data_IF_810227105037
#
_entry.id   IF_810227105037
#
_cell.length_a   1.000
_cell.length_b   1.000
_cell.length_c   1.000
_cell.angle_alpha   90.00
_cell.angle_beta   90.00
_cell.angle_gamma   90.00
#
_symmetry.space_group_name_H-M   'P 1'
#
loop_
_entity.id
_entity.type
_entity.pdbx_description
1 polymer ?
#
# COMPACT_ATOMS: atom_id res chain seq x y z
N UNK A 1 38.91 -28.42 21.09
CA UNK A 1 37.87 -27.29 20.98
C UNK A 1 36.88 -27.79 19.91
N UNK A 2 36.17 -27.70 19.35
CA UNK A 2 35.09 -28.09 17.92
C UNK A 2 34.40 -26.63 18.12
N UNK A 3 34.68 -25.99 16.77
CA UNK A 3 34.03 -25.58 16.51
C UNK A 3 32.43 -25.72 16.21
N UNK A 4 31.30 -25.03 16.57
CA UNK A 4 29.91 -25.62 15.91
C UNK A 4 29.73 -24.77 15.01
N UNK A 5 29.54 -25.57 13.58
CA UNK A 5 28.86 -24.74 12.29
C UNK A 5 27.37 -24.96 13.04
N UNK A 6 26.93 -24.09 12.86
CA UNK A 6 25.27 -23.43 12.94
C UNK A 6 24.76 -23.12 11.12
N UNK A 7 24.23 -24.21 10.69
CA UNK A 7 23.92 -23.95 9.06
C UNK A 7 22.54 -23.41 9.48
N UNK A 8 22.51 -22.33 9.48
CA UNK A 8 21.17 -21.51 10.16
C UNK A 8 20.26 -22.35 8.49
N UNK A 9 18.85 -22.24 8.88
CA UNK A 9 17.34 -22.67 7.78
C UNK A 9 17.54 -21.00 7.66
N UNK A 10 18.08 -20.71 6.61
CA UNK A 10 17.47 -19.26 6.25
C UNK A 10 15.82 -19.61 5.50
N UNK A 11 14.96 -19.35 6.84
CA UNK A 11 13.64 -19.45 6.68
C UNK A 11 13.78 -17.94 5.31
N UNK A 12 13.66 -18.52 3.84
CA UNK A 12 13.33 -17.34 3.24
C UNK A 12 11.87 -16.85 4.22
N UNK A 13 11.84 -15.93 4.44
CA UNK A 13 10.60 -14.86 4.86
C UNK A 13 9.75 -14.66 3.92
N UNK A 14 9.20 -15.49 3.61
CA UNK A 14 7.83 -14.93 2.53
C UNK A 14 7.23 -13.76 2.71
N UNK A 15 7.25 -12.75 1.95
CA UNK A 15 6.67 -11.69 2.48
C UNK A 15 5.11 -11.81 2.44
N UNK A 16 5.10 -11.57 3.81
CA UNK A 16 3.76 -11.46 4.23
C UNK A 16 2.80 -10.65 3.48
N UNK A 17 1.75 -11.18 2.86
CA UNK A 17 0.79 -10.76 1.98
C UNK A 17 0.06 -10.14 3.20
N UNK A 18 -0.03 -8.87 3.73
CA UNK A 18 -0.88 -8.12 4.60
C UNK A 18 -2.05 -7.05 4.02
N UNK A 19 -2.82 -7.10 3.95
CA UNK A 19 -3.86 -5.97 3.74
C UNK A 19 -4.12 -5.72 5.28
N UNK A 20 -3.83 -4.37 5.61
CA UNK A 20 -4.01 -4.12 7.53
C UNK A 20 -5.85 -4.70 7.52
N UNK A 21 -5.86 -5.04 8.63
CA UNK A 21 -7.25 -5.34 9.45
C UNK A 21 -7.09 -5.32 11.25
N UNK A 22 -8.25 -5.13 11.74
CA UNK A 22 -8.20 -5.11 13.03
C UNK A 22 -7.96 -6.09 13.86
N UNK A 23 -7.11 -6.31 14.78
CA UNK A 23 -6.56 -7.29 15.61
C UNK A 23 -7.20 -8.18 16.22
N UNK A 24 -8.32 -8.21 16.44
CA UNK A 24 -10.07 -8.65 16.54
C UNK A 24 -10.63 -9.19 15.37
N UNK A 25 -10.41 -8.64 14.57
CA UNK A 25 -11.29 -9.44 13.37
C UNK A 25 -11.50 -10.65 12.74
N UNK A 26 -12.88 -11.07 12.15
CA UNK A 26 -13.14 -12.52 11.43
C UNK A 26 -12.29 -10.99 10.49
N UNK A 27 -12.13 -10.54 9.87
CA UNK A 27 -11.44 -10.32 8.50
C UNK A 27 -9.48 -10.56 8.93
N UNK A 28 -9.06 -10.44 9.91
CA UNK A 28 -7.71 -10.78 10.01
C UNK A 28 -6.96 -11.91 9.47
N UNK A 29 -7.12 -13.04 8.93
CA UNK A 29 -7.05 -14.15 8.92
C UNK A 29 -6.93 -14.06 7.21
N UNK A 30 -8.43 -13.10 6.59
CA UNK A 30 -8.35 -12.82 5.18
C UNK A 30 -7.24 -11.60 4.56
N UNK A 31 -7.34 -10.86 5.47
CA UNK A 31 -6.82 -9.57 5.26
C UNK A 31 -4.96 -10.14 5.02
N UNK A 32 -4.71 -10.85 5.78
CA UNK A 32 -3.25 -11.19 6.19
C UNK A 32 -2.15 -11.00 7.15
N UNK A 33 -3.11 -10.33 7.91
CA UNK A 33 -2.74 -10.29 9.26
C UNK A 33 -2.83 -8.25 9.73
N UNK A 34 -2.08 -7.63 10.78
CA UNK A 34 -2.27 -6.32 11.40
C UNK A 34 -0.72 -5.97 10.46
N UNK A 35 0.00 -6.25 9.94
CA UNK A 35 0.93 -5.85 9.34
C UNK A 35 0.18 -4.20 8.31
N UNK A 36 1.10 -3.41 8.05
CA UNK A 36 0.84 -2.22 7.61
C UNK A 36 0.70 -3.19 5.64
N UNK A 37 -0.55 -2.69 5.30
CA UNK A 37 -0.48 -2.43 3.52
C UNK A 37 0.54 -1.56 3.06
N UNK A 38 1.38 -1.71 2.18
CA UNK A 38 2.26 -1.29 1.25
C UNK A 38 1.96 -1.27 -0.19
N UNK A 39 3.00 -0.66 -0.53
CA UNK A 39 2.74 0.17 -2.19
C UNK A 39 2.57 -1.28 -2.73
N UNK A 40 3.53 -1.91 -2.77
CA UNK A 40 3.52 -3.40 -3.46
C UNK A 40 2.29 -4.06 -3.74
N UNK A 41 1.24 -4.25 -2.26
CA UNK A 41 -0.08 -4.74 -2.50
C UNK A 41 -1.12 -3.71 -2.88
N UNK A 42 -1.03 -2.89 -3.17
CA UNK A 42 -1.65 -2.21 -4.02
C UNK A 42 -2.31 -2.14 -5.27
N UNK A 43 -3.62 -2.12 -5.73
CA UNK A 43 -4.33 -3.06 -7.00
C UNK A 43 -4.68 -1.71 -7.62
N UNK A 44 -4.04 -1.47 -9.15
CA UNK A 44 -4.45 -0.01 -9.84
C UNK A 44 -5.84 -0.49 -10.70
N UNK A 45 -5.57 -1.69 -11.42
CA UNK A 45 -6.17 -2.31 -12.46
C UNK A 45 -6.88 -2.91 -12.23
N UNK A 46 -7.73 -3.08 -12.57
CA UNK A 46 -9.19 -3.45 -12.40
C UNK A 46 -9.60 -5.37 -12.63
N UNK A 47 -8.27 -5.63 -13.35
CA UNK A 47 -8.10 -7.36 -13.85
C UNK A 47 -7.57 -7.71 -12.85
N UNK A 48 -7.00 -7.11 -11.70
CA UNK A 48 -5.71 -7.89 -11.25
C UNK A 48 -6.35 -8.25 -9.74
N UNK A 49 -7.63 -7.16 -9.27
CA UNK A 49 -8.20 -8.01 -8.50
C UNK A 49 -8.81 -9.61 -8.29
N UNK A 50 -9.05 -9.73 -9.52
CA UNK A 50 -9.17 -11.45 -10.10
C UNK A 50 -8.22 -12.40 -10.17
N UNK A 51 -7.23 -11.90 -11.06
CA UNK A 51 -5.97 -12.96 -11.40
C UNK A 51 -4.59 -12.90 -10.44
N UNK A 52 -4.25 -11.72 -9.84
CA UNK A 52 -3.38 -11.50 -8.99
C UNK A 52 -3.10 -12.13 -7.59
N UNK A 53 -2.25 -12.34 -6.80
CA UNK A 53 -2.21 -13.10 -5.05
C UNK A 53 -3.00 -11.69 -4.92
N UNK A 54 -2.04 -10.88 -4.45
CA UNK A 54 -2.16 -9.36 -4.14
C UNK A 54 -3.48 -9.00 -4.58
N UNK A 55 -4.57 -8.71 -5.92
CA UNK A 55 -5.60 -8.61 -5.86
C UNK A 55 -6.71 -9.30 -5.14
N UNK A 56 -6.62 -11.21 -5.48
CA UNK A 56 -7.05 -11.58 -4.19
C UNK A 56 -7.39 -11.07 -3.04
N UNK A 57 -6.28 -11.17 -2.51
CA UNK A 57 -6.26 -10.70 -0.63
C UNK A 57 -6.98 -9.45 -0.58
N UNK A 58 -6.61 -8.45 -1.57
CA UNK A 58 -7.70 -7.02 -0.99
C UNK A 58 -8.70 -7.25 -1.49
N UNK A 59 -8.64 -7.98 -2.54
CA UNK A 59 -10.83 -8.17 -2.83
C UNK A 59 -11.66 -8.85 -1.60
N UNK A 60 -11.17 -10.05 -1.15
CA UNK A 60 -11.48 -10.64 0.05
C UNK A 60 -11.41 -9.95 1.36
N UNK A 61 -10.28 -8.84 1.63
CA UNK A 61 -10.08 -8.36 2.74
C UNK A 61 -11.15 -7.75 2.87
N UNK A 62 -11.22 -6.60 2.01
CA UNK A 62 -11.89 -5.10 1.45
C UNK A 62 -13.57 -5.77 1.79
N UNK A 63 -13.88 -7.08 1.47
CA UNK A 63 -15.24 -7.90 0.93
C UNK A 63 -15.51 -8.14 2.45
N UNK A 64 -14.13 -8.78 3.37
CA UNK A 64 -15.02 -9.00 4.53
C UNK A 64 -14.89 -7.71 5.40
N UNK A 65 -14.47 -6.72 5.38
CA UNK A 65 -14.10 -5.69 5.87
C UNK A 65 -15.67 -4.94 5.96
N UNK A 66 -16.00 -4.80 4.64
CA UNK A 66 -17.26 -4.29 4.28
C UNK A 66 -18.75 -4.82 5.21
N UNK A 67 -18.48 -5.91 6.05
CA UNK A 67 -19.77 -6.38 6.20
C UNK A 67 -19.55 -6.77 7.89
N UNK A 68 -18.05 -6.52 8.37
CA UNK A 68 -17.61 -6.57 9.89
C UNK A 68 -17.41 -5.37 10.60
N UNK A 69 -17.89 -5.75 12.10
CA UNK A 69 -18.30 -4.38 12.44
C UNK A 69 -17.23 -4.19 14.06
N UNK A 70 -16.10 -4.99 13.57
CA UNK A 70 -14.92 -5.11 14.81
C UNK A 70 -14.39 -3.95 14.87
N UNK A 71 -14.46 -3.24 16.14
CA UNK A 71 -14.39 -2.26 16.75
C UNK A 71 -13.55 -2.04 18.09
N UNK A 72 -11.76 -1.86 18.08
CA UNK A 72 -10.79 -1.85 18.81
C UNK A 72 -10.83 -0.37 19.87
N UNK A 73 -10.50 0.59 18.47
CA UNK A 73 -10.85 1.96 19.59
C UNK A 73 -10.93 3.00 17.98
N UNK A 74 -11.29 4.52 18.14
CA UNK A 74 -11.01 5.67 17.09
C UNK A 74 -10.90 5.13 16.27
N UNK A 75 -9.40 4.59 16.31
CA UNK A 75 -8.13 4.72 15.10
C UNK A 75 -7.66 3.26 14.71
N UNK A 76 -8.49 2.13 15.36
CA UNK A 76 -8.25 0.73 15.14
C UNK A 76 -9.82 0.24 14.66
N UNK A 77 -10.28 -0.32 14.11
CA UNK A 77 -11.28 -0.83 13.44
C UNK A 77 -11.76 -0.75 12.08
N UNK A 78 -13.01 -1.98 11.66
CA UNK A 78 -12.50 -2.69 10.32
C UNK A 78 -13.58 -1.62 9.46
N UNK A 79 -14.00 -0.62 10.22
CA UNK A 79 -14.75 0.31 9.01
C UNK A 79 -13.52 1.32 9.21
N UNK A 80 -12.21 1.68 9.91
CA UNK A 80 -11.25 2.76 9.69
C UNK A 80 -10.18 1.65 8.80
N UNK A 81 -9.87 0.62 8.62
CA UNK A 81 -9.18 -0.35 7.92
C UNK A 81 -9.77 -0.34 6.47
N UNK A 82 -10.57 -0.98 6.44
CA UNK A 82 -11.78 -0.71 4.89
C UNK A 82 -11.69 0.68 4.11
N UNK A 83 -11.92 2.13 4.91
CA UNK A 83 -11.69 3.16 4.29
C UNK A 83 -10.13 3.60 3.53
N UNK A 84 -9.30 3.13 4.91
CA UNK A 84 -8.13 3.16 4.80
C UNK A 84 -7.72 2.27 3.65
N UNK A 85 -7.77 1.24 3.26
CA UNK A 85 -7.07 0.87 2.40
C UNK A 85 -7.34 0.78 0.64
N UNK A 86 -8.91 1.37 1.14
CA UNK A 86 -9.67 2.45 -0.06
C UNK A 86 -8.64 3.95 -0.93
N UNK A 87 -8.38 4.24 0.41
CA UNK A 87 -8.14 5.57 0.43
C UNK A 87 -6.94 5.61 -0.22
N UNK A 88 -5.87 4.47 0.66
CA UNK A 88 -4.40 4.06 -0.08
C UNK A 88 -4.22 3.79 -1.30
N UNK A 89 -5.04 3.08 -1.89
CA UNK A 89 -5.23 2.48 -2.81
C UNK A 89 -5.40 3.72 -3.90
N UNK A 90 -6.65 4.62 -3.84
CA UNK A 90 -6.88 5.74 -4.29
C UNK A 90 -5.52 6.64 -4.52
N UNK A 91 -4.60 7.16 -3.14
CA UNK A 91 -3.89 7.73 -3.46
C UNK A 91 -2.33 7.70 -4.36
N UNK A 92 -2.52 6.37 -4.11
CA UNK A 92 -1.17 5.96 -4.98
C UNK A 92 -1.66 5.55 -6.17
N UNK A 93 -2.56 4.69 -7.15
CA UNK A 93 -3.02 4.60 -8.26
C UNK A 93 -3.78 5.66 -8.94
N UNK A 94 -3.74 6.89 -8.18
CA UNK A 94 -4.76 7.90 -8.75
C UNK A 94 -3.60 9.02 -9.05
N UNK A 95 -2.57 8.95 -7.96
CA UNK A 95 -1.80 10.09 -7.51
C UNK A 95 -0.75 10.20 -7.37
N UNK A 96 -0.35 8.75 -7.28
CA UNK A 96 1.48 8.69 -7.43
C UNK A 96 1.59 7.71 -8.17
N UNK A 97 2.58 7.27 -8.33
CA UNK A 97 3.10 6.49 -9.86
C UNK A 97 2.03 6.25 -11.00
N UNK A 98 2.70 6.62 -11.94
CA UNK A 98 2.64 6.73 -13.21
C UNK A 98 0.70 7.11 -13.65
N UNK A 99 0.19 8.17 -12.51
CA UNK A 99 -0.62 9.17 -12.57
C UNK A 99 -1.22 9.01 -13.63
N UNK A 100 -0.65 10.01 -14.76
CA UNK A 100 -0.60 10.03 -16.03
C UNK A 100 -1.73 9.08 -16.78
N UNK A 101 -1.78 7.58 -16.87
CA UNK A 101 -2.38 6.94 -17.04
C UNK A 101 -3.96 6.73 -16.71
N UNK A 102 -4.01 6.51 -15.88
CA UNK A 102 -5.00 6.60 -14.73
C UNK A 102 -6.11 8.09 -14.72
N UNK A 103 -5.18 8.64 -14.72
CA UNK A 103 -6.08 10.30 -14.79
C UNK A 103 -6.76 10.82 -16.11
N UNK A 104 -5.97 10.22 -17.18
CA UNK A 104 -6.41 10.90 -18.46
C UNK A 104 -8.31 10.15 -18.79
N UNK A 105 -8.92 10.77 -19.13
CA UNK A 105 -9.64 12.74 -19.21
C UNK A 105 -10.14 13.13 -17.99
N UNK A 106 -9.83 12.83 -17.04
CA UNK A 106 -10.48 12.96 -15.62
C UNK A 106 -9.57 14.13 -14.72
N UNK A 107 -8.86 14.54 -15.59
CA UNK A 107 -7.92 15.74 -14.61
C UNK A 107 -8.36 16.80 -14.06
N UNK A 108 -9.38 17.36 -14.42
CA UNK A 108 -10.70 18.23 -14.34
C UNK A 108 -11.35 18.19 -13.01
N UNK A 109 -11.97 16.86 -13.21
CA UNK A 109 -12.08 15.94 -11.66
C UNK A 109 -11.70 15.33 -10.91
N UNK A 110 -10.33 14.74 -10.61
CA UNK A 110 -9.58 13.84 -9.95
C UNK A 110 -8.34 15.43 -9.11
N UNK A 111 -7.57 16.12 -10.28
CA UNK A 111 -7.01 17.00 -9.91
C UNK A 111 -7.02 17.49 -8.28
N UNK A 112 -7.92 18.76 -8.42
CA UNK A 112 -8.40 19.07 -6.92
C UNK A 112 -8.63 17.95 -5.38
N UNK A 113 -8.64 16.79 -6.12
CA UNK A 113 -8.89 15.78 -4.60
C UNK A 113 -6.82 15.64 -4.31
N UNK A 114 -6.66 15.97 -4.89
CA UNK A 114 -4.82 15.41 -4.94
C UNK A 114 -4.32 15.86 -3.58
N UNK A 115 -4.92 16.77 -2.98
CA UNK A 115 -4.57 17.60 -1.04
C UNK A 115 -5.26 16.65 -0.37
N UNK A 116 -6.49 16.34 -0.45
CA UNK A 116 -7.18 15.30 0.58
C UNK A 116 -6.26 14.24 1.05
N UNK A 117 -5.96 13.15 -0.56
CA UNK A 117 -4.91 12.13 -0.33
C UNK A 117 -4.18 11.94 0.26
N UNK A 118 -3.14 12.81 -0.06
CA UNK A 118 -1.52 13.29 -0.06
C UNK A 118 -1.83 13.26 1.87
N UNK A 119 -2.53 13.89 2.34
CA UNK A 119 -2.72 14.05 3.52
C UNK A 119 -1.88 12.16 4.59
N UNK A 120 -1.47 12.04 4.82
CA UNK A 120 -0.80 10.93 5.58
C UNK A 120 -2.00 10.57 6.52
N UNK A 121 -2.13 9.49 6.59
CA UNK A 121 -2.80 8.43 7.47
C UNK A 121 -2.36 8.04 8.04
N UNK A 122 -1.33 7.65 7.92
CA UNK A 122 -0.24 7.21 9.34
C UNK A 122 0.14 8.04 9.97
N UNK A 123 0.24 7.12 11.63
CA UNK A 123 1.46 7.83 12.24
C UNK A 123 0.57 8.98 13.11
N UNK A 124 -0.23 9.64 12.81
CA UNK A 124 -1.27 10.83 13.10
C UNK A 124 -2.47 11.12 14.08
N UNK A 125 -2.57 9.53 14.13
CA UNK A 125 -4.22 9.22 14.67
C UNK A 125 -5.26 10.18 13.88
N UNK A 126 -4.93 10.40 12.93
CA UNK A 126 -6.29 10.80 12.06
C UNK A 126 -7.30 10.46 12.16
N UNK A 127 -8.52 11.07 12.38
CA UNK A 127 -10.20 10.83 12.72
C UNK A 127 -10.38 10.17 11.20
N UNK A 128 -11.14 9.21 11.07
CA UNK A 128 -11.51 8.17 10.10
C UNK A 128 -12.41 9.42 9.00
N UNK A 129 -13.37 10.18 9.11
CA UNK A 129 -14.29 11.19 8.57
C UNK A 129 -13.03 12.61 8.30
N UNK A 130 -11.81 12.98 8.54
CA UNK A 130 -11.71 14.21 8.28
C UNK A 130 -11.59 14.61 6.72
N UNK A 131 -11.13 13.24 6.12
CA UNK A 131 -11.06 13.67 4.25
C UNK A 131 -12.00 14.53 4.08
N UNK A 132 -13.46 14.57 4.52
CA UNK A 132 -14.65 14.93 4.02
C UNK A 132 -14.51 16.70 3.82
N UNK A 133 -13.83 17.39 4.72
CA UNK A 133 -14.28 18.51 5.33
C UNK A 133 -12.65 19.03 4.78
N UNK A 134 -11.59 18.59 4.67
CA UNK A 134 -9.96 18.56 4.33
C UNK A 134 -9.75 19.62 3.11
N UNK A 135 -9.20 20.64 2.95
CA UNK A 135 -8.98 21.76 1.80
C UNK A 135 -10.18 21.97 1.29
N UNK A 136 -10.93 22.88 2.45
CA UNK A 136 -12.38 23.64 1.64
C UNK A 136 -13.25 22.33 1.29
N UNK A 137 -13.59 21.29 2.06
CA UNK A 137 -14.50 20.32 1.65
C UNK A 137 -14.38 19.63 0.12
N UNK A 138 -12.92 19.98 -0.47
CA UNK A 138 -12.92 19.44 -1.42
C UNK A 138 -12.99 18.19 -1.94
N UNK A 139 -13.03 17.20 -1.34
CA UNK A 139 -14.11 16.01 -1.27
C UNK A 139 -15.40 15.76 -1.61
N UNK A 140 -16.01 16.84 -1.08
CA UNK A 140 -17.44 16.53 -0.96
C UNK A 140 -17.92 17.63 -2.65
N UNK A 141 -17.09 18.21 -2.86
CA UNK A 141 -17.13 19.02 -4.28
C UNK A 141 -16.85 17.88 -5.55
N UNK A 142 -15.72 17.57 -5.29
CA UNK A 142 -14.94 16.79 -6.40
C UNK A 142 -15.48 15.14 -6.96
N UNK A 143 -15.20 14.85 -5.77
CA UNK A 143 -15.35 13.25 -5.67
C UNK A 143 -16.51 12.46 -6.32
N UNK A 144 -17.13 12.78 -6.35
CA UNK A 144 -18.29 12.29 -7.51
C UNK A 144 -18.11 12.37 -8.57
N UNK A 145 -17.88 13.78 -9.39
CA UNK A 145 -17.31 14.05 -10.56
C UNK A 145 -16.06 13.07 -10.91
N UNK A 146 -15.60 13.01 -9.77
CA UNK A 146 -13.89 11.70 -10.28
C UNK A 146 -14.02 10.29 -10.46
N UNK A 147 -15.20 10.10 -9.30
CA UNK A 147 -15.53 8.70 -9.30
C UNK A 147 -16.09 8.15 -10.56
N UNK A 148 -17.04 8.89 -11.24
CA UNK A 148 -18.10 9.02 -12.20
C UNK A 148 -17.41 8.66 -13.74
N UNK A 149 -16.25 9.41 -13.60
CA UNK A 149 -14.92 9.33 -14.64
C UNK A 149 -13.81 8.24 -14.50
N UNK A 150 -13.59 7.86 -13.28
CA UNK A 150 -12.61 6.60 -13.09
C UNK A 150 -13.76 5.46 -13.52
N UNK A 151 -14.96 5.57 -13.29
CA UNK A 151 -16.25 3.85 -13.73
C UNK A 151 -15.91 4.26 -15.36
N UNK A 152 -16.22 5.24 -16.04
CA UNK A 152 -16.24 5.38 -17.72
C UNK A 152 -14.70 4.85 -18.29
N UNK A 153 -13.94 4.84 -17.45
CA UNK A 153 -12.97 4.26 -17.72
C UNK A 153 -12.14 2.67 -17.96
N UNK A 154 -11.93 2.10 -18.73
CA UNK A 154 -11.59 0.01 -18.50
C UNK A 154 -9.98 0.37 -17.79
N UNK A 155 -9.83 -0.55 -16.73
CA UNK A 155 -8.77 -0.71 -15.95
C UNK A 155 -8.95 0.17 -14.63
N UNK A 156 -9.93 0.78 -14.95
CA UNK A 156 -10.09 2.01 -13.41
C UNK A 156 -11.36 1.70 -12.50
N UNK A 157 -12.58 1.26 -12.99
CA UNK A 157 -13.87 0.77 -12.11
C UNK A 157 -13.77 0.36 -10.77
N UNK A 158 -12.90 0.21 -10.42
CA UNK A 158 -12.80 -0.21 -9.07
C UNK A 158 -12.37 0.63 -8.48
N UNK A 159 -11.60 1.76 -8.68
CA UNK A 159 -10.46 3.05 -8.25
C UNK A 159 -11.96 4.18 -7.75
N UNK A 160 -13.17 4.04 -9.35
CA UNK A 160 -14.31 4.92 -9.29
C UNK A 160 -15.22 3.92 -7.96
N UNK A 161 -15.24 2.93 -7.78
CA UNK A 161 -16.44 2.06 -6.81
C UNK A 161 -15.72 3.04 -5.57
N UNK A 162 -14.25 2.48 -5.34
CA UNK A 162 -13.63 2.96 -3.99
C UNK A 162 -14.04 4.31 -4.10
N UNK A 163 -13.98 5.08 -4.06
CA UNK A 163 -14.20 6.82 -4.33
C UNK A 163 -15.71 7.37 -4.08
N UNK A 164 -16.86 5.49 -4.72
CA UNK A 164 -18.53 6.25 -4.49
C UNK A 164 -18.23 5.82 -3.53
N UNK A 165 -17.77 4.35 -2.63
CA UNK A 165 -17.80 3.68 -1.45
C UNK A 165 -17.20 5.08 -0.47
N UNK A 166 -16.40 5.95 -0.31
CA UNK A 166 -16.32 7.16 0.47
C UNK A 166 -16.63 8.31 0.56
N UNK A 167 -17.39 8.16 -0.64
CA UNK A 167 -18.44 9.57 -0.81
C UNK A 167 -19.34 8.96 -0.18
N UNK A 168 -20.28 7.26 0.19
CA UNK A 168 -21.46 7.11 0.65
C UNK A 168 -20.91 7.28 2.38
N UNK A 169 -19.45 6.66 3.18
CA UNK A 169 -19.06 6.82 4.27
C UNK A 169 -18.78 8.38 4.81
N UNK A 170 -18.50 9.36 4.10
CA UNK A 170 -18.51 10.51 4.32
C UNK A 170 -19.82 11.52 4.67
N UNK A 171 -20.40 11.31 3.71
CA UNK A 171 -22.15 11.59 4.21
C UNK A 171 -23.06 10.83 5.20
N UNK A 172 -22.32 9.80 5.14
CA UNK A 172 -23.47 9.04 6.27
C UNK A 172 -22.49 8.72 7.42
N UNK A 173 -21.60 8.79 7.51
CA UNK A 173 -20.50 8.63 9.04
C UNK A 173 -20.95 7.50 10.03
N UNK A 174 -20.74 6.28 9.62
CA UNK A 174 -21.03 5.45 10.26
C UNK A 174 -20.05 5.58 11.72
N UNK A 175 -21.04 4.60 12.57
CA UNK A 175 -20.60 4.72 13.80
C UNK A 175 -20.20 3.62 14.29
N UNK A 176 -18.75 2.85 14.14
CA UNK A 176 -18.32 1.75 14.60
C UNK A 176 -18.45 1.22 16.08
N UNK A 177 -18.60 2.08 16.99
CA UNK A 177 -19.11 1.67 18.21
C UNK A 177 -20.23 1.29 19.01
N UNK A 178 -21.67 1.67 17.61
CA UNK A 178 -22.61 0.84 17.45
C UNK A 178 -22.97 -0.07 16.88
N UNK A 179 -21.66 -0.48 15.98
CA UNK A 179 -21.50 -1.81 14.74
C UNK A 179 -22.24 -1.11 13.63
N UNK A 180 -22.23 -0.32 13.11
CA UNK A 180 -22.67 0.36 12.19
C UNK A 180 -21.31 0.26 10.73
N UNK A 181 -22.09 -0.40 9.76
CA UNK A 181 -21.14 -0.57 8.72
C UNK A 181 -21.40 0.86 7.39
N UNK A 182 -20.36 0.71 6.63
CA UNK A 182 -20.48 1.50 5.42
C UNK A 182 -21.30 1.02 4.72
N UNK A 183 -22.58 1.44 4.27
CA UNK A 183 -23.78 1.55 3.22
C UNK A 183 -22.55 1.60 1.88
N UNK A 184 -22.58 0.42 0.66
CA UNK A 184 -21.67 0.41 -0.27
C UNK A 184 -22.60 1.10 -1.23
N UNK A 185 -22.26 2.24 -1.71
CA UNK A 185 -22.97 2.61 -2.68
C UNK A 185 -23.58 1.89 -4.12
N UNK A 186 -22.57 0.69 -4.25
CA UNK A 186 -22.47 -0.16 -5.77
C UNK A 186 -21.35 -1.09 -5.02
N UNK A 187 -21.48 -2.28 -5.65
CA UNK A 187 -20.02 -3.65 -4.93
C UNK A 187 -18.97 -2.85 -5.31
N UNK A 188 -18.21 -3.16 -4.77
CA UNK A 188 -16.48 -2.47 -4.75
C UNK A 188 -16.15 -2.90 -6.24
N UNK A 189 -16.21 -4.26 -6.54
CA UNK A 189 -15.61 -4.70 -7.40
C UNK A 189 -16.44 -5.04 -8.88
N UNK A 190 -17.38 -4.34 -8.71
CA UNK A 190 -18.44 -4.05 -10.04
C UNK A 190 -17.67 -3.74 -11.07
N UNK A 191 -17.85 -4.19 -12.30
CA UNK A 191 -17.19 -3.72 -13.67
C UNK A 191 -18.04 -3.76 -14.40
N UNK A 192 -19.59 -4.03 -14.50
CA UNK A 192 -20.47 -3.30 -15.02
C UNK A 192 -20.52 -1.53 -15.47
N UNK A 193 -20.84 -1.26 -16.62
CA UNK A 193 -21.10 0.25 -16.89
C UNK A 193 -22.18 0.74 -16.35
N UNK A 194 -22.05 1.39 -15.14
CA UNK A 194 -23.40 1.96 -14.67
C UNK A 194 -24.44 2.88 -15.56
N UNK A 195 -25.45 1.74 -16.00
CA UNK A 195 -26.58 2.51 -16.48
C UNK A 195 -27.24 2.95 -15.44
N UNK A 196 -27.89 4.53 -15.04
CA UNK A 196 -28.37 4.98 -13.80
C UNK A 196 -29.56 4.48 -13.56
N UNK A 197 -29.58 3.25 -12.47
CA UNK A 197 -30.99 2.77 -11.87
C UNK A 197 -30.55 3.34 -10.43
N UNK A 198 -30.95 4.00 -10.37
CA UNK A 198 -31.20 4.10 -8.51
C UNK A 198 -32.42 3.18 -8.08
N UNK A 199 -32.10 2.19 -7.39
CA UNK A 199 -32.84 1.43 -6.65
C UNK A 199 -32.19 1.60 -5.02
N UNK A 200 -32.80 2.73 -4.12
CA UNK A 200 -32.71 2.21 -2.63
C UNK A 200 -33.50 1.19 -2.39
N UNK A 201 -33.04 -0.25 -2.00
CA UNK A 201 -33.66 -1.10 -1.36
C UNK A 201 -34.23 -1.19 0.11
N UNK A 202 -35.43 -0.65 0.31
CA UNK A 202 -35.77 -0.50 1.69
C UNK A 202 -36.29 -1.94 2.07
N UNK A 203 -36.23 -2.57 2.84
CA UNK A 203 -36.33 -3.79 3.49
C UNK A 203 -37.65 -3.85 4.28
N UNK A 204 -38.91 -3.98 3.66
CA UNK A 204 -40.07 -4.65 3.79
C UNK A 204 -40.36 -5.80 3.74
N UNK A 205 -40.90 -6.78 4.63
CA UNK A 205 -41.23 -7.96 4.99
C UNK A 205 -42.34 -8.19 4.35
N UNK A 206 -42.22 -9.04 3.56
CA UNK A 206 -43.82 -9.91 2.96
C UNK A 206 -43.18 -11.00 2.24
N UNK A 207 -44.38 -12.13 2.52
CA UNK A 207 -44.04 -13.66 2.00
C UNK A 207 -44.38 -13.60 0.59
N UNK A 208 -43.93 -13.99 -0.51
CA UNK A 208 -44.91 -15.42 -1.16
C UNK A 208 -43.84 -15.62 -2.54
N UNK A 209 -44.02 -16.87 -2.48
CA UNK A 209 -43.60 -17.50 -3.78
C UNK A 209 -44.04 -17.73 -4.73
N UNK A 210 -43.67 -18.68 -5.94
CA UNK A 210 -42.55 -18.22 -6.96
C UNK A 210 -42.97 -17.95 -8.28
N UNK A 211 -42.60 -17.70 -9.44
CA UNK A 211 -42.96 -18.11 -10.98
C UNK A 211 -41.70 -18.12 -11.69
N UNK A 212 -41.85 -19.23 -12.39
CA UNK A 212 -41.00 -19.70 -12.94
C UNK A 212 -40.21 -18.54 -14.59
N UNK A 213 -38.76 -18.28 -14.43
CA UNK A 213 -38.27 -18.20 -15.98
C UNK A 213 -37.50 -18.53 -15.83
N UNK A 214 -36.59 -19.55 -16.70
CA UNK A 214 -35.17 -20.36 -17.02
C UNK A 214 -34.44 -18.84 -17.54
N UNK A 215 -33.15 -18.99 -17.09
CA UNK A 215 -31.54 -18.77 -17.54
C UNK A 215 -30.54 -19.47 -17.10
N UNK A 216 -30.68 -19.95 -17.78
CA UNK A 216 -28.84 -21.23 -17.47
C UNK A 216 -27.60 -20.33 -17.59
N UNK A 217 -27.28 -20.22 -16.17
CA UNK A 217 -25.96 -19.44 -15.92
C UNK A 217 -24.94 -20.79 -16.29
N UNK A 218 -24.25 -20.95 -17.03
CA UNK A 218 -23.07 -22.03 -16.77
C UNK A 218 -21.85 -21.55 -15.92
N UNK A 219 -22.04 -22.72 -15.18
CA UNK A 219 -20.57 -21.98 -13.83
C UNK A 219 -19.58 -22.93 -14.14
N UNK A 220 -18.41 -22.08 -14.97
CA UNK A 220 -17.42 -22.43 -15.22
C UNK A 220 -16.49 -23.00 -13.76
N UNK A 221 -16.71 -23.93 -12.73
CA UNK A 221 -15.97 -24.56 -11.78
C UNK A 221 -14.98 -25.67 -12.60
N UNK A 222 -14.23 -24.89 -11.43
CA UNK A 222 -12.73 -26.39 -12.02
C UNK A 222 -13.15 -26.90 -11.44
N UNK A 223 -13.12 -28.32 -12.03
CA UNK A 223 -13.65 -29.67 -11.71
C UNK A 223 -13.12 -30.39 -10.96
N UNK A 224 -13.62 -30.99 -10.01
CA UNK A 224 -13.40 -31.18 -8.10
C UNK A 224 -11.96 -32.20 -8.58
N UNK A 225 -11.52 -33.06 -10.08
CA UNK A 225 -10.36 -33.48 -10.67
C UNK A 225 -8.92 -32.58 -10.75
N UNK A 226 -9.23 -31.05 -11.09
CA UNK A 226 -8.23 -30.15 -10.91
C UNK A 226 -7.91 -30.13 -9.87
N UNK A 227 -8.65 -29.48 -8.54
CA UNK A 227 -8.65 -29.68 -7.29
C UNK A 227 -8.00 -30.59 -6.69
N UNK A 228 -8.25 -32.04 -6.86
CA UNK A 228 -7.60 -33.18 -6.57
C UNK A 228 -5.71 -33.39 -6.95
N UNK A 229 -6.07 -32.87 -8.28
CA UNK A 229 -4.68 -33.03 -9.14
C UNK A 229 -3.29 -32.23 -8.50
N UNK A 230 -3.50 -31.00 -8.16
CA UNK A 230 -2.24 -29.68 -7.51
C UNK A 230 -2.47 -30.49 -5.70
N UNK A 231 -3.18 -31.16 -5.35
CA UNK A 231 -2.81 -31.73 -3.59
C UNK A 231 -1.88 -32.50 -3.66
N UNK A 232 -1.59 -33.61 -4.82
CA UNK A 232 -0.65 -34.86 -4.93
C UNK A 232 0.44 -34.57 -5.25
N UNK A 233 0.46 -33.36 -6.63
CA UNK A 233 1.55 -33.10 -6.73
C UNK A 233 2.54 -32.29 -6.05
N UNK A 234 2.14 -31.46 -5.15
CA UNK A 234 2.83 -30.49 -4.48
C UNK A 234 3.88 -31.73 -3.70
N UNK A 235 3.00 -32.34 -3.20
CA UNK A 235 4.16 -33.62 -1.86
C UNK A 235 4.84 -34.13 -2.49
N UNK A 236 5.05 -34.73 -3.66
CA UNK A 236 5.82 -35.69 -4.78
C UNK A 236 7.15 -34.28 -5.23
N UNK A 237 6.60 -33.86 -5.56
CA UNK A 237 7.77 -32.66 -5.82
C UNK A 237 8.83 -32.17 -4.77
N UNK A 238 8.20 -31.84 -3.39
CA UNK A 238 8.94 -31.75 -1.97
C UNK A 238 9.99 -32.36 -2.22
N UNK A 239 9.57 -33.74 -2.12
CA UNK A 239 10.59 -35.55 -2.04
C UNK A 239 11.54 -35.09 -3.03
N UNK A 240 11.01 -35.09 -4.25
CA UNK A 240 12.27 -35.11 -5.45
C UNK A 240 13.20 -33.91 -5.63
N UNK A 241 12.70 -33.03 -5.09
CA UNK A 241 14.07 -31.64 -4.98
C UNK A 241 14.75 -32.17 -3.74
N UNK A 242 13.91 -32.16 -2.64
CA UNK A 242 15.14 -32.68 -1.57
C UNK A 242 15.80 -33.74 -1.71
N UNK A 243 15.36 -35.03 -2.23
CA UNK A 243 16.39 -36.04 -2.83
C UNK A 243 17.56 -35.38 -3.43
N UNK A 244 16.98 -34.78 -4.53
CA UNK A 244 18.37 -34.28 -5.93
C UNK A 244 19.23 -33.54 -5.08
N UNK A 245 18.89 -32.54 -4.00
CA UNK A 245 19.44 -31.44 -3.48
C UNK A 245 20.65 -32.68 -2.03
N UNK A 246 19.91 -33.77 -1.63
CA UNK A 246 20.84 -34.02 -0.83
C UNK A 246 22.27 -35.30 -1.75
N UNK A 247 21.53 -35.94 -2.89
CA UNK A 247 22.11 -36.24 -3.94
C UNK A 247 23.57 -35.54 -4.24
N UNK A 248 23.25 -34.37 -4.40
CA UNK A 248 24.33 -33.06 -5.06
C UNK A 248 25.23 -32.98 -3.84
N UNK A 249 24.63 -32.89 -2.90
CA UNK A 249 25.51 -32.16 -1.76
C UNK A 249 26.68 -33.49 -1.29
N UNK A 250 26.29 -34.78 -1.27
CA UNK A 250 26.76 -35.91 -0.95
C UNK A 250 27.88 -36.64 -2.09
N UNK A 251 27.42 -36.01 -3.67
CA UNK A 251 28.43 -35.85 -4.64
C UNK A 251 29.80 -35.20 -4.38
N UNK A 252 29.14 -33.70 -4.05
CA UNK A 252 30.31 -32.52 -3.73
C UNK A 252 30.84 -32.62 -2.84
N UNK A 253 30.93 -33.40 -1.62
CA UNK A 253 31.60 -33.95 -0.44
C UNK A 253 32.49 -34.99 -0.62
N UNK A 254 32.56 -35.96 -1.80
CA UNK A 254 33.45 -36.81 -2.36
C UNK A 254 34.35 -36.48 -3.25
N UNK A 255 34.36 -35.32 -3.74
CA UNK A 255 34.82 -34.52 -4.64
C UNK A 255 36.19 -33.46 -3.80
N UNK A 256 35.53 -32.93 -2.49
CA UNK A 256 36.63 -32.29 -1.81
C UNK A 256 37.87 -33.13 -1.03
N UNK A 257 37.76 -34.11 -0.83
CA UNK A 257 39.15 -35.17 -0.71
C UNK A 257 39.75 -35.15 -1.34
N UNK A 258 40.25 -34.63 -2.83
CA UNK A 258 41.25 -34.68 -3.39
C UNK A 258 41.61 -33.02 -3.68
N UNK A 259 42.16 -32.27 -2.81
CA UNK A 259 43.56 -31.22 -3.11
C UNK A 259 43.29 -30.88 -1.87
N UNK A 260 44.44 -31.57 -1.38
CA UNK A 260 45.45 -30.11 -0.26
C UNK A 260 46.75 -30.46 -0.53
N UNK A 261 47.44 -29.49 -1.33
CA UNK A 261 48.87 -29.82 -1.38
C UNK A 261 49.19 -28.19 -1.75
N UNK A 262 50.14 -27.43 -1.04
CA UNK A 262 51.03 -26.82 -0.81
C UNK A 262 50.91 -25.17 -0.88
N UNK A 263 50.86 -24.15 0.17
CA UNK A 263 51.49 -22.65 -0.03
C UNK A 263 52.19 -22.37 1.37
N UNK A 264 53.46 -22.50 1.68
CA UNK A 264 53.44 -21.97 2.95
C UNK A 264 54.74 -20.12 2.26
N UNK A 265 54.35 -19.14 3.14
CA UNK A 265 55.67 -18.72 2.61
C UNK A 265 56.65 -18.13 4.06
N UNK A 266 57.98 -18.01 3.37
CA UNK A 266 58.82 -17.42 4.65
C UNK A 266 58.83 -16.10 4.94
N UNK A 267 59.56 -15.46 6.21
CA UNK A 267 59.66 -14.43 6.93
C UNK A 267 60.46 -13.72 6.62
N UNK A 268 60.64 -12.26 6.55
CA UNK A 268 62.19 -11.75 6.53
C UNK A 268 61.91 -10.39 7.18
N UNK A 269 63.48 -10.60 8.25
CA UNK A 269 63.57 -9.82 9.15
C UNK A 269 64.07 -7.92 8.65
N UNK A 270 64.22 -7.52 9.68
CA UNK A 270 64.05 -5.59 9.74
C UNK A 270 64.31 -5.40 11.09
N UNK A 271 65.07 -4.99 11.87
CA UNK A 271 65.93 -4.30 13.24
C UNK A 271 64.96 -3.72 14.38
N UNK A 272 65.09 -4.23 15.57
CA UNK A 272 64.69 -3.43 17.09
C UNK A 272 64.93 -1.79 17.08
N UNK A 273 63.88 -0.86 17.86
CA UNK A 273 63.08 -1.20 18.44
C UNK A 273 63.54 -0.15 19.78
N UNK A 274 62.49 0.65 19.59
CA UNK A 274 62.35 1.34 21.38
C UNK A 274 61.23 2.16 21.39
N UNK A 275 60.31 2.03 22.17
CA UNK A 275 59.22 2.45 22.55
C UNK A 275 58.42 4.37 22.96
N UNK A 276 58.10 4.65 22.95
CA UNK A 276 57.55 6.18 23.29
C UNK A 276 55.99 5.81 24.07
N UNK A 277 56.41 6.17 25.28
CA UNK A 277 55.08 6.27 26.51
C UNK A 277 54.33 7.77 25.89
N UNK A 278 52.96 7.42 26.17
CA UNK A 278 51.66 8.25 25.84
C UNK A 278 51.98 9.16 27.32
N UNK A 279 51.60 10.03 27.42
CA UNK A 279 51.30 11.14 28.10
C UNK A 279 50.00 12.67 27.30
N UNK A 280 48.69 12.67 28.31
CA UNK A 280 47.63 13.08 27.44
C UNK A 280 48.08 14.77 28.35
N UNK A 281 47.90 16.23 27.39
CA UNK A 281 48.30 16.99 27.84
C UNK A 281 46.54 18.01 27.96
N UNK A 282 46.26 19.11 28.61
CA UNK A 282 45.09 19.57 29.59
C UNK A 282 44.11 20.65 28.26
N UNK A 283 42.86 20.43 28.69
CA UNK A 283 42.09 21.16 28.75
C UNK A 283 41.99 22.56 29.12
N UNK A 284 42.13 23.50 28.48
CA UNK A 284 42.03 25.12 28.72
C UNK A 284 40.75 25.67 28.06
N UNK A 285 39.72 26.00 28.58
CA UNK A 285 38.59 26.67 27.99
C UNK A 285 38.65 28.58 28.29
N UNK A 286 38.47 29.21 27.23
CA UNK A 286 38.07 30.05 27.27
C UNK A 286 36.71 30.89 26.10
N UNK A 287 35.87 32.19 26.23
CA UNK A 287 34.83 31.82 25.67
C UNK A 287 34.87 33.18 24.59
N UNK A 288 34.31 32.82 23.32
CA UNK A 288 34.02 34.26 22.27
C UNK A 288 32.66 34.29 22.34
N UNK A 289 32.06 35.78 22.61
CA UNK A 289 31.10 36.58 22.80
C UNK A 289 30.88 37.13 20.84
N UNK A 290 30.05 37.12 20.83
CA UNK A 290 29.59 37.52 19.23
C UNK A 290 29.69 39.20 18.99
N UNK A 291 29.42 39.45 17.76
CA UNK A 291 29.00 40.44 16.54
C UNK A 291 29.20 40.11 15.72
N UNK A 292 28.32 40.14 14.25
CA UNK A 292 28.35 40.22 12.94
C UNK A 292 28.47 41.78 12.51
N UNK A 293 29.78 41.37 11.26
CA UNK A 293 29.83 42.30 10.20
C UNK A 293 30.87 42.12 8.93
N UNK A 294 30.47 41.83 7.98
CA UNK A 294 31.19 41.65 7.18
C UNK A 294 30.31 40.69 5.85
N UNK A 295 30.22 41.66 4.69
CA UNK A 295 29.75 41.31 3.40
C UNK A 295 30.72 40.81 2.68
N UNK A 296 30.39 39.82 1.42
CA UNK A 296 31.43 39.53 0.44
C UNK A 296 30.78 39.41 -0.44
N UNK A 297 31.23 40.49 -1.25
CA UNK A 297 30.77 40.98 -2.88
C UNK A 297 31.06 39.97 -4.28
N UNK A 298 29.72 39.88 -4.83
CA UNK A 298 29.77 38.94 -6.73
C UNK A 298 30.08 39.92 -7.35
N UNK A 299 30.91 39.68 -8.71
CA UNK A 299 30.90 40.55 -9.20
C UNK A 299 30.03 40.80 -10.53
N UNK A 300 30.45 41.61 -11.15
CA UNK A 300 29.50 42.56 -12.04
C UNK A 300 29.63 42.07 -13.34
N UNK A 301 27.96 41.87 -14.15
CA UNK A 301 27.69 42.02 -15.51
C UNK A 301 26.28 42.92 -15.90
N UNK A 302 27.02 44.07 -16.59
CA UNK A 302 26.19 45.07 -17.07
C UNK A 302 24.80 44.62 -18.37
N UNK A 303 24.10 44.58 -18.42
CA UNK A 303 23.60 45.59 -19.83
C UNK A 303 21.95 45.71 -19.27
N UNK A 304 21.78 47.50 -19.68
CA UNK A 304 20.24 47.66 -20.47
C UNK A 304 18.75 47.76 -19.77
N UNK A 305 19.12 49.29 -19.10
CA UNK A 305 17.82 50.62 -19.64
C UNK A 305 16.78 50.04 -19.11
N UNK A 306 15.87 51.22 -18.49
CA UNK A 306 14.88 52.01 -18.61
C UNK A 306 13.31 50.78 -18.66
N UNK A 307 12.42 51.12 -17.79
CA UNK A 307 12.03 51.86 -16.67
C UNK A 307 10.33 52.01 -17.01
N UNK A 308 9.30 52.01 -15.93
CA UNK A 308 8.31 52.22 -16.13
C UNK A 308 7.08 51.90 -15.39
N UNK A 309 7.19 52.07 -13.93
CA UNK A 309 5.96 51.84 -13.05
C UNK A 309 4.67 51.93 -13.75
N UNK A 310 3.99 51.09 -13.42
CA UNK A 310 1.96 50.86 -12.94
C UNK A 310 1.94 49.68 -11.99
N UNK A 311 0.78 50.50 -10.82
CA UNK A 311 0.02 49.76 -9.60
C UNK A 311 -1.06 49.22 -10.62
N UNK A 312 -1.63 48.46 -10.07
CA UNK A 312 -3.06 48.39 -10.30
C UNK A 312 -3.86 47.42 -9.46
N UNK A 313 -4.70 48.15 -8.85
CA UNK A 313 -5.77 48.01 -8.00
C UNK A 313 -6.43 46.24 -8.10
N UNK A 314 -7.17 45.76 -7.18
CA UNK A 314 -8.05 45.03 -6.74
C UNK A 314 -9.44 45.37 -7.09
N UNK A 315 -10.69 44.74 -7.51
CA UNK A 315 -11.79 44.98 -7.00
C UNK A 315 -12.67 44.05 -6.75
N UNK A 316 -13.20 44.47 -5.70
CA UNK A 316 -14.66 44.65 -4.90
C UNK A 316 -15.45 44.08 -5.39
N UNK A 317 -16.54 42.87 -5.76
CA UNK A 317 -17.51 42.85 -5.63
C UNK A 317 -19.08 43.62 -6.54
N UNK A 318 -19.31 42.41 -7.13
CA UNK A 318 -21.23 42.33 -7.36
C UNK A 318 -21.18 40.80 -6.87
#
# INVERSE_FOLDING_TARGET
MAQLAALGLLLCATPVLAVIATVNSPCLSICGGTEKTVNDELICNDGDYNSTVHGLTMKNCLLCESTSTTYSNQFDSDIYWFIFNQKYTIQVCVYEDSASTSLSPCESQCLPLKPVFETLWWGNNVSLYNYCTQNNNAFSTYASGCSECLRGKTGSKVLGNFMDNMVSACKTQPNATKGETVTLARPLFDLSVATNSSTATSTGTATSSPTSSSLSSSSSGLSAGAAAGIGVGAGAGVILVGALVWLLFRRRRRAAQQTQSVYTPAPVEGPDAQPMQWEPAPYAIAPVERNPSRLVEAPNGNDGKAGGSWAAELPSNH
#
